data_IF_075575643886
#
_entry.id   IF_075575643886
#
_cell.length_a   1.000
_cell.length_b   1.000
_cell.length_c   1.000
_cell.angle_alpha   90.00
_cell.angle_beta   90.00
_cell.angle_gamma   90.00
#
_symmetry.space_group_name_H-M   'P 1'
#
loop_
_entity.id
_entity.type
_entity.pdbx_description
1 polymer ?
#
# COMPACT_ATOMS: atom_id res chain seq x y z
N UNK A 1 -22.67 24.42 3.14
CA UNK A 1 -22.22 23.98 2.13
C UNK A 1 -20.43 23.20 2.28
N UNK A 2 -20.17 22.38 2.37
CA UNK A 2 -18.56 21.88 2.59
C UNK A 2 -18.23 22.17 0.74
N UNK A 3 -17.03 22.87 1.50
CA UNK A 3 -15.86 23.47 0.37
C UNK A 3 -15.65 22.41 -1.24
N UNK A 4 -15.08 22.99 -2.47
CA UNK A 4 -14.82 21.91 -3.16
C UNK A 4 -13.63 21.37 -2.84
N UNK A 5 -12.98 20.30 -3.50
CA UNK A 5 -11.80 19.86 -3.15
C UNK A 5 -10.87 20.70 -3.69
N UNK A 6 -9.48 20.67 -3.10
CA UNK A 6 -8.26 21.45 -3.93
C UNK A 6 -7.76 20.63 -4.84
N UNK A 7 -7.87 20.59 -6.01
CA UNK A 7 -7.29 20.15 -6.93
C UNK A 7 -5.88 20.22 -7.34
N UNK A 8 -4.86 18.49 -6.92
CA UNK A 8 -3.29 19.05 -7.32
C UNK A 8 -3.20 17.75 -8.34
N UNK A 9 -2.28 18.07 -9.38
CA UNK A 9 -2.20 17.53 -10.26
C UNK A 9 -0.60 16.86 -10.21
N UNK A 10 -0.01 15.74 -10.04
CA UNK A 10 1.40 15.22 -9.67
C UNK A 10 2.04 15.19 -10.75
N UNK A 11 1.27 15.12 -11.99
CA UNK A 11 2.33 15.01 -13.27
C UNK A 11 2.99 16.52 -13.80
N UNK A 12 2.00 17.80 -13.23
CA UNK A 12 2.86 19.31 -13.47
C UNK A 12 2.73 20.19 -12.20
N UNK A 13 2.13 19.44 -10.79
CA UNK A 13 2.73 19.84 -9.57
C UNK A 13 1.45 21.31 -9.67
N UNK A 14 0.58 21.41 -10.41
CA UNK A 14 -0.58 21.98 -10.23
C UNK A 14 -1.11 22.51 -8.79
N UNK A 15 -1.54 23.13 -8.28
CA UNK A 15 -2.60 23.12 -7.29
C UNK A 15 -3.57 24.63 -8.06
N UNK A 16 -5.32 23.55 -7.31
CA UNK A 16 -6.35 24.67 -7.95
C UNK A 16 -7.13 24.79 -7.20
N UNK A 17 -7.92 25.71 -6.86
CA UNK A 17 -8.82 26.22 -5.90
C UNK A 17 -8.39 26.15 -4.49
N UNK A 18 -6.98 26.35 -4.06
CA UNK A 18 -6.03 26.70 -2.82
C UNK A 18 -6.45 28.43 -2.90
N UNK A 19 -6.57 28.62 -1.51
CA UNK A 19 -6.02 30.05 -1.39
C UNK A 19 -4.82 30.37 -0.77
N UNK A 20 -4.15 31.68 -0.34
CA UNK A 20 -2.96 31.61 -0.31
C UNK A 20 -2.42 30.98 1.14
N UNK A 21 -3.03 30.89 2.32
CA UNK A 21 -2.48 30.39 3.23
C UNK A 21 -2.55 28.44 2.89
N UNK A 22 -3.32 27.94 1.88
CA UNK A 22 -3.43 26.38 1.69
C UNK A 22 -2.31 26.56 0.86
N UNK A 23 -1.94 27.52 0.25
CA UNK A 23 -0.84 27.44 -0.87
C UNK A 23 0.71 26.97 -0.15
N UNK A 24 0.46 28.25 0.46
CA UNK A 24 1.74 27.96 2.01
C UNK A 24 2.21 26.92 2.48
N UNK A 25 0.63 26.39 3.06
CA UNK A 25 0.52 24.94 3.69
C UNK A 25 1.01 23.84 2.72
N UNK A 26 0.92 24.11 1.40
CA UNK A 26 1.15 22.58 0.77
C UNK A 26 2.85 22.98 0.15
N UNK A 27 2.99 24.13 0.25
CA UNK A 27 5.12 24.25 0.12
C UNK A 27 5.39 24.00 1.58
N UNK A 28 4.85 24.15 2.68
CA UNK A 28 5.27 23.56 4.10
C UNK A 28 4.92 21.84 4.13
N UNK A 29 4.31 21.31 3.79
CA UNK A 29 4.33 20.25 3.78
C UNK A 29 5.20 19.10 2.38
N UNK A 30 5.08 19.93 1.27
CA UNK A 30 6.18 19.14 0.56
C UNK A 30 7.86 19.72 0.98
N UNK A 31 8.07 20.76 1.47
CA UNK A 31 9.61 21.04 2.00
C UNK A 31 9.88 19.81 3.02
N UNK A 32 8.81 19.83 3.82
CA UNK A 32 8.71 18.93 5.02
C UNK A 32 8.64 17.51 4.82
N UNK A 33 8.36 17.44 4.05
CA UNK A 33 8.15 15.32 3.42
C UNK A 33 9.83 15.46 2.72
N UNK A 34 10.24 16.44 1.92
CA UNK A 34 11.22 15.84 1.71
C UNK A 34 12.75 16.17 2.45
N UNK A 35 12.50 16.84 3.87
CA UNK A 35 13.71 17.23 4.32
C UNK A 35 13.25 15.56 5.27
N UNK A 36 12.03 15.62 6.11
CA UNK A 36 12.40 13.88 6.75
C UNK A 36 12.24 12.79 6.08
N UNK A 37 12.46 12.76 4.41
CA UNK A 37 12.82 11.34 3.86
C UNK A 37 14.05 11.26 4.00
N UNK A 38 14.86 12.12 4.41
CA UNK A 38 16.26 11.72 5.17
C UNK A 38 16.10 10.94 6.66
N UNK A 39 15.30 11.39 6.92
CA UNK A 39 15.57 9.88 8.49
C UNK A 39 13.86 9.19 8.49
N UNK A 40 13.48 9.08 7.34
CA UNK A 40 12.26 7.65 7.47
C UNK A 40 11.21 8.64 7.47
N UNK A 41 11.11 10.14 7.08
CA UNK A 41 9.95 10.95 7.66
C UNK A 41 9.49 10.60 8.97
N UNK A 42 10.64 10.62 9.60
CA UNK A 42 10.13 10.37 11.46
C UNK A 42 9.55 12.24 11.74
N UNK A 43 8.80 12.41 12.49
CA UNK A 43 8.47 13.62 12.93
C UNK A 43 7.19 14.43 11.97
N UNK A 44 6.94 14.00 10.72
CA UNK A 44 6.26 14.38 9.59
C UNK A 44 4.92 14.62 9.75
N UNK A 45 4.20 12.56 10.35
CA UNK A 45 2.88 13.41 10.57
C UNK A 45 2.07 13.78 11.63
N UNK A 46 2.87 14.17 12.54
CA UNK A 46 2.70 15.33 14.12
C UNK A 46 2.92 16.71 13.13
N UNK A 47 3.94 17.10 12.53
CA UNK A 47 4.02 18.41 11.83
C UNK A 47 2.80 18.62 10.71
N UNK A 48 2.64 17.70 9.97
CA UNK A 48 1.88 17.91 9.32
C UNK A 48 0.23 17.75 10.26
N UNK A 49 -0.04 17.40 10.98
CA UNK A 49 -1.29 16.98 12.05
C UNK A 49 -1.39 18.35 12.28
N UNK A 50 -0.34 19.22 13.15
CA UNK A 50 -0.61 20.38 13.65
C UNK A 50 -0.71 21.58 12.89
N UNK A 51 0.12 21.42 11.41
CA UNK A 51 -0.64 22.29 10.22
C UNK A 51 -2.00 22.01 10.11
N UNK A 52 -2.66 20.62 10.19
CA UNK A 52 -3.64 20.82 9.72
C UNK A 52 -4.62 21.77 10.51
N UNK A 53 -4.48 21.78 12.10
CA UNK A 53 -5.67 22.71 12.68
C UNK A 53 -5.65 23.77 12.50
N UNK A 54 -4.49 24.37 11.60
CA UNK A 54 -4.87 25.49 11.26
C UNK A 54 -5.67 26.05 9.99
N UNK A 55 -5.63 24.59 9.32
CA UNK A 55 -6.35 25.15 8.05
C UNK A 55 -7.80 24.77 7.93
N UNK A 56 -8.52 25.24 6.75
CA UNK A 56 -9.91 24.84 7.09
C UNK A 56 -10.30 22.96 6.80
N UNK A 57 -11.76 22.84 7.31
CA UNK A 57 -12.04 21.54 6.90
C UNK A 57 -12.45 21.15 5.54
N UNK A 58 -11.07 20.49 4.43
CA UNK A 58 -11.69 20.25 3.29
C UNK A 58 -10.72 19.18 2.92
N UNK A 59 -10.97 19.15 1.84
CA UNK A 59 -10.25 17.55 1.35
C UNK A 59 -9.41 18.15 0.29
N UNK A 60 -8.28 17.23 -0.32
CA UNK A 60 -8.02 17.53 -1.45
C UNK A 60 -7.71 16.43 -2.30
N UNK A 61 -7.61 16.72 -3.17
CA UNK A 61 -7.60 15.65 -4.15
C UNK A 61 -6.73 15.62 -5.51
N UNK A 62 -6.10 14.62 -5.26
CA UNK A 62 -4.13 14.47 -6.18
C UNK A 62 -4.62 13.27 -7.43
N UNK A 63 -4.65 13.96 -8.16
CA UNK A 63 -4.73 13.63 -9.86
C UNK A 63 -3.48 12.66 -9.58
N UNK A 64 -2.98 11.18 -9.62
CA UNK A 64 -2.08 10.57 -9.65
C UNK A 64 -1.61 10.06 -10.81
N UNK A 65 -2.53 10.13 -11.93
CA UNK A 65 -2.44 9.84 -13.34
C UNK A 65 -3.61 10.47 -14.00
N UNK A 66 -3.36 10.21 -15.52
CA UNK A 66 -4.83 10.89 -16.41
C UNK A 66 -6.31 10.10 -15.69
N UNK A 67 -5.74 9.22 -15.26
CA UNK A 67 -7.17 8.48 -15.30
C UNK A 67 -7.85 7.69 -13.73
N UNK A 68 -7.01 8.51 -12.68
CA UNK A 68 -6.88 8.25 -11.20
C UNK A 68 -6.92 9.17 -10.34
N UNK A 69 -7.63 9.73 -9.61
CA UNK A 69 -7.68 10.66 -8.79
C UNK A 69 -7.91 9.99 -7.31
N UNK A 70 -7.09 10.36 -6.25
CA UNK A 70 -7.33 9.83 -4.55
C UNK A 70 -7.92 11.69 -3.62
N UNK A 71 -8.22 11.08 -3.24
CA UNK A 71 -8.82 12.40 -2.49
C UNK A 71 -8.85 11.79 -0.74
N UNK A 72 -8.70 12.95 -0.12
CA UNK A 72 -8.17 12.83 1.04
C UNK A 72 -8.46 14.21 2.26
N UNK A 73 -8.22 14.62 3.49
CA UNK A 73 -8.37 15.67 3.92
C UNK A 73 -7.02 16.13 3.80
N UNK A 74 -6.98 17.90 3.54
CA UNK A 74 -5.91 18.87 2.85
C UNK A 74 -5.15 18.92 4.59
N UNK A 75 -3.54 18.20 4.58
CA UNK A 75 -3.20 18.43 5.36
C UNK A 75 -2.97 17.03 6.52
N UNK A 76 -3.80 16.06 6.28
CA UNK A 76 -3.51 14.74 6.53
C UNK A 76 -1.91 13.97 6.67
N UNK A 77 -1.73 13.95 7.91
CA UNK A 77 -0.05 13.56 8.59
C UNK A 77 0.23 12.33 7.63
N UNK A 78 -0.70 11.41 7.14
CA UNK A 78 -0.21 10.62 6.45
C UNK A 78 -0.22 10.84 4.65
N UNK A 79 -1.14 11.01 4.32
CA UNK A 79 -1.70 11.12 2.71
C UNK A 79 -0.90 12.47 2.27
N UNK A 80 -0.46 13.26 3.19
CA UNK A 80 0.12 14.49 2.53
C UNK A 80 1.53 14.80 1.92
N UNK A 81 2.04 13.53 2.13
CA UNK A 81 3.48 13.28 1.82
C UNK A 81 3.42 12.78 0.27
N UNK A 82 2.21 12.86 -0.39
CA UNK A 82 2.04 12.41 -1.72
C UNK A 82 1.84 13.62 -2.83
N UNK A 83 1.85 15.34 -1.70
CA UNK A 83 2.01 16.87 -2.51
C UNK A 83 3.69 16.58 -2.90
N UNK A 84 4.17 15.82 -2.33
CA UNK A 84 5.94 15.89 -2.91
C UNK A 84 6.21 14.85 -4.07
N UNK A 85 6.12 15.48 -5.05
CA UNK A 85 6.07 14.40 -6.77
C UNK A 85 7.23 13.59 -6.82
N UNK A 86 8.43 13.19 -5.74
CA UNK A 86 9.20 12.44 -5.77
C UNK A 86 8.91 11.22 -4.73
N UNK A 87 8.03 12.09 -4.20
CA UNK A 87 7.63 10.07 -2.99
C UNK A 87 6.58 9.38 -3.35
N UNK A 88 7.67 8.07 -3.38
CA UNK A 88 6.66 6.96 -3.97
C UNK A 88 6.09 6.37 -2.45
N UNK A 89 4.99 5.84 -2.75
CA UNK A 89 4.40 4.98 -1.38
C UNK A 89 4.72 3.60 -1.67
N UNK A 90 5.06 2.72 -0.53
CA UNK A 90 5.54 1.36 -0.80
C UNK A 90 6.17 0.63 -2.26
N UNK A 91 7.11 1.69 -2.63
CA UNK A 91 7.99 1.55 -3.73
C UNK A 91 7.92 -0.20 -4.38
N UNK A 92 8.14 -0.80 -3.06
CA UNK A 92 7.82 -2.50 -3.74
C UNK A 92 6.72 -3.50 -4.25
N UNK A 93 5.80 -2.62 -3.88
CA UNK A 93 4.64 -3.01 -4.33
C UNK A 93 4.06 -2.06 -5.78
N UNK A 94 4.53 -0.81 -5.88
CA UNK A 94 4.77 -0.11 -6.92
C UNK A 94 5.15 -0.79 -8.25
N UNK A 95 6.62 -1.17 -7.70
CA UNK A 95 7.65 -2.14 -8.54
C UNK A 95 6.91 -3.64 -9.09
N UNK A 96 5.91 -4.26 -8.40
CA UNK A 96 5.07 -5.35 -8.54
C UNK A 96 3.67 -5.23 -9.44
N UNK A 97 3.05 -4.21 -9.48
CA UNK A 97 2.12 -3.84 -10.26
C UNK A 97 2.64 -3.23 -11.06
N UNK A 98 3.37 -2.06 -11.17
CA UNK A 98 3.87 -1.76 -12.41
C UNK A 98 3.94 -3.03 -14.00
N UNK A 99 4.81 -3.76 -12.81
CA UNK A 99 5.40 -5.36 -13.74
C UNK A 99 4.54 -6.17 -14.74
N UNK A 100 3.44 -5.85 -13.68
CA UNK A 100 2.40 -6.62 -13.99
C UNK A 100 1.07 -6.35 -15.01
N UNK A 101 1.06 -4.87 -15.41
CA UNK A 101 -0.12 -4.26 -15.93
C UNK A 101 -0.43 -5.44 -16.93
N UNK A 102 0.37 -6.16 -17.74
CA UNK A 102 -0.51 -6.75 -19.18
C UNK A 102 -0.81 -8.28 -18.30
N UNK A 103 -1.08 -8.76 -17.20
CA UNK A 103 -1.27 -9.69 -16.18
C UNK A 103 -2.85 -9.78 -15.80
N UNK A 104 -3.84 -10.62 -16.13
CA UNK A 104 -4.83 -10.67 -15.92
C UNK A 104 -4.95 -10.82 -14.20
N UNK A 105 -4.99 -10.00 -13.84
CA UNK A 105 -5.41 -10.34 -11.93
C UNK A 105 -6.14 -9.53 -11.34
N UNK A 106 -7.14 -9.62 -10.06
CA UNK A 106 -7.58 -8.91 -9.17
C UNK A 106 -6.81 -8.65 -7.84
N UNK A 107 -6.74 -7.42 -7.45
CA UNK A 107 -6.19 -6.96 -6.48
C UNK A 107 -7.61 -7.57 -4.95
N UNK A 108 -6.99 -7.94 -4.29
CA UNK A 108 -7.60 -7.79 -3.33
C UNK A 108 -6.98 -6.88 -2.18
N UNK A 109 -7.35 -6.01 -2.04
CA UNK A 109 -6.90 -4.77 -0.94
C UNK A 109 -7.22 -5.15 0.23
N UNK A 110 -6.53 -5.24 1.42
CA UNK A 110 -7.57 -5.71 2.32
C UNK A 110 -6.67 -4.93 3.58
N UNK A 111 -7.17 -3.93 4.10
CA UNK A 111 -7.24 -2.60 5.16
C UNK A 111 -6.64 -1.87 4.22
N UNK A 112 -7.68 -1.66 3.22
CA UNK A 112 -7.44 -0.81 2.25
C UNK A 112 -7.52 1.21 2.75
N UNK A 113 -7.57 1.04 3.48
CA UNK A 113 -7.45 2.84 4.09
C UNK A 113 -8.59 3.35 2.96
N UNK A 114 -7.78 4.54 2.84
CA UNK A 114 -8.86 5.49 1.82
C UNK A 114 -8.83 4.84 0.09
N UNK A 115 -8.21 3.66 -0.13
CA UNK A 115 -8.20 3.02 -1.44
C UNK A 115 -7.15 3.52 -2.50
N UNK A 116 -5.85 4.04 -2.03
CA UNK A 116 -4.50 4.44 -2.61
C UNK A 116 -4.73 3.64 -3.82
N UNK A 117 -4.04 2.18 -3.31
CA UNK A 117 -3.63 0.69 -4.39
C UNK A 117 -5.18 0.64 -4.99
N UNK A 118 -6.07 0.63 -5.08
CA UNK A 118 -7.50 -0.02 -5.69
C UNK A 118 -7.76 1.26 -6.53
N UNK A 119 -7.69 2.49 -6.35
CA UNK A 119 -7.80 3.44 -7.04
C UNK A 119 -6.56 3.50 -8.49
N UNK A 120 -5.47 3.22 -7.87
CA UNK A 120 -4.25 3.61 -8.66
C UNK A 120 -4.10 2.41 -9.90
N UNK A 121 -4.41 0.65 -9.24
CA UNK A 121 -4.58 -0.35 -9.88
C UNK A 121 -5.35 -0.57 -11.19
N UNK A 122 -6.85 0.06 -10.59
CA UNK A 122 -7.87 -0.24 -11.34
C UNK A 122 -8.01 1.04 -12.20
N UNK A 123 -7.03 1.93 -12.53
CA UNK A 123 -6.96 2.97 -13.50
C UNK A 123 -6.06 2.14 -15.20
N UNK A 124 -6.59 2.90 -15.83
CA UNK A 124 -5.42 2.42 -17.31
C UNK A 124 -4.54 2.19 -17.11
N UNK A 125 -3.55 3.38 -16.83
CA UNK A 125 -2.22 3.28 -16.86
C UNK A 125 -1.22 2.02 -16.03
N UNK A 126 -2.17 1.35 -15.23
CA UNK A 126 -1.80 -0.03 -14.20
C UNK A 126 -2.71 -0.91 -14.81
N UNK A 127 -2.95 -1.20 -16.20
CA UNK A 127 -4.04 -2.01 -16.74
C UNK A 127 -5.45 -2.19 -16.29
N UNK A 128 -5.81 -1.27 -15.76
CA UNK A 128 -7.25 -1.23 -15.52
C UNK A 128 -7.65 -2.72 -14.66
N UNK A 129 -6.88 -2.83 -13.79
CA UNK A 129 -7.58 -4.71 -13.35
C UNK A 129 -8.91 -4.24 -12.20
N UNK A 130 -9.47 -5.39 -11.90
CA UNK A 130 -10.08 -5.30 -11.04
C UNK A 130 -9.74 -5.57 -9.34
N UNK A 131 -10.33 -4.62 -8.96
CA UNK A 131 -9.95 -4.66 -7.43
C UNK A 131 -11.58 -4.56 -6.41
N UNK A 132 -11.26 -5.14 -5.16
CA UNK A 132 -11.90 -5.16 -3.66
C UNK A 132 -10.80 -4.68 -3.05
N UNK A 133 -11.95 -3.36 -2.54
CA UNK A 133 -10.86 -3.07 -1.36
C UNK A 133 -12.08 -3.25 -0.27
N UNK A 134 -11.04 -3.30 1.04
CA UNK A 134 -11.59 -3.91 2.12
C UNK A 134 -11.04 -2.95 3.18
N UNK A 135 -12.24 -2.65 4.06
CA UNK A 135 -11.52 -1.71 5.33
C UNK A 135 -12.78 -1.71 6.20
N UNK A 136 -12.22 -1.72 7.73
CA UNK A 136 -13.21 -2.26 8.57
C UNK A 136 -13.58 -0.75 9.41
N UNK A 137 -12.83 0.25 9.09
CA UNK A 137 -13.23 1.54 10.32
C UNK A 137 -14.49 2.14 8.80
N UNK A 138 -15.36 2.46 9.69
CA UNK A 138 -16.54 3.12 8.79
C UNK A 138 -15.89 4.65 9.02
N UNK A 139 -15.35 5.74 9.53
CA UNK A 139 -14.36 6.28 9.21
C UNK A 139 -13.50 6.57 7.99
N UNK A 140 -12.50 5.66 7.80
CA UNK A 140 -11.95 5.07 6.16
C UNK A 140 -12.84 4.84 5.37
N UNK A 141 -13.70 4.17 5.79
CA UNK A 141 -14.78 2.93 4.80
C UNK A 141 -15.52 4.42 3.82
N UNK A 142 -15.87 5.31 4.71
CA UNK A 142 -16.59 6.69 3.95
C UNK A 142 -15.47 6.96 2.90
N UNK A 143 -14.45 7.45 3.23
CA UNK A 143 -13.43 7.73 2.30
C UNK A 143 -12.84 7.14 0.88
N UNK A 144 -12.76 5.94 1.76
CA UNK A 144 -12.78 4.86 0.45
C UNK A 144 -13.89 4.32 -0.29
N UNK A 145 -15.04 5.00 -0.26
CA UNK A 145 -16.98 4.67 -0.75
C UNK A 145 -16.65 6.09 -1.83
N UNK A 146 -15.95 7.33 -1.32
CA UNK A 146 -16.13 8.30 -1.96
C UNK A 146 -14.94 8.21 -3.09
N UNK A 147 -13.36 7.30 -3.12
CA UNK A 147 -12.69 7.72 -4.12
C UNK A 147 -12.93 6.36 -4.99
N UNK A 148 -13.17 5.37 -5.08
CA UNK A 148 -14.30 4.57 -5.13
C UNK A 148 -15.28 5.27 -6.59
N UNK A 149 -16.00 6.17 -6.08
CA UNK A 149 -17.38 6.73 -6.22
C UNK A 149 -16.74 7.85 -7.40
N UNK A 150 -15.42 8.87 -7.40
CA UNK A 150 -14.96 9.90 -8.37
C UNK A 150 -14.07 9.14 -8.73
N UNK A 151 -14.14 8.07 -9.10
CA UNK A 151 -13.05 7.05 -9.88
C UNK A 151 -14.24 6.27 -10.84
N UNK A 152 -15.36 6.36 -10.92
CA UNK A 152 -16.49 6.12 -11.71
C UNK A 152 -16.93 4.52 -11.28
N UNK A 153 -16.78 4.15 -9.85
CA UNK A 153 -16.85 2.98 -9.54
C UNK A 153 -16.23 1.25 -9.81
N UNK A 154 -14.84 1.91 -10.47
CA UNK A 154 -14.01 1.26 -11.29
C UNK A 154 -13.38 -0.11 -10.47
N UNK A 155 -13.60 -0.69 -8.91
CA UNK A 155 -13.27 -1.16 -7.67
C UNK A 155 -14.45 -1.05 -6.88
N UNK A 156 -14.60 -2.65 -6.35
CA UNK A 156 -15.92 -3.05 -4.94
C UNK A 156 -15.15 -2.40 -4.06
N UNK A 157 -15.67 -2.03 -3.25
CA UNK A 157 -15.85 -1.63 -1.38
C UNK A 157 -16.25 -2.50 -0.80
N UNK A 158 -15.81 -2.99 0.08
CA UNK A 158 -16.04 -4.23 1.39
C UNK A 158 -16.16 -3.28 3.01
N UNK A 159 -17.24 -2.75 3.65
CA UNK A 159 -16.92 -2.95 5.26
C UNK A 159 -16.83 -3.88 6.09
N UNK A 160 -15.55 -4.34 6.13
CA UNK A 160 -15.36 -5.67 7.16
C UNK A 160 -14.21 -5.65 6.96
N UNK A 161 -14.17 -6.55 8.28
CA UNK A 161 -12.04 -6.78 8.48
C UNK A 161 -12.27 -8.34 7.84
N UNK A 162 -11.17 -8.47 7.37
CA UNK A 162 -10.35 -9.65 7.30
C UNK A 162 -9.64 -10.49 8.69
N UNK A 163 -9.94 -12.13 8.61
CA UNK A 163 -9.77 -13.20 9.91
C UNK A 163 -9.47 -14.48 9.64
N UNK A 164 -9.71 -15.21 10.27
CA UNK A 164 -9.51 -16.75 10.36
C UNK A 164 -10.47 -17.19 9.48
N UNK A 165 -12.26 -16.81 10.22
CA UNK A 165 -13.26 -17.25 9.75
C UNK A 165 -13.95 -16.28 10.21
N UNK A 166 -15.28 -16.03 9.49
CA UNK A 166 -16.69 -15.26 9.51
C UNK A 166 -16.46 -15.16 10.75
N UNK A 167 -16.95 -13.62 11.64
CA UNK A 167 -17.35 -13.40 12.92
C UNK A 167 -17.22 -12.10 12.90
N UNK A 168 -17.34 -10.73 13.85
CA UNK A 168 -17.73 -10.09 14.42
C UNK A 168 -16.35 -9.81 15.39
N UNK A 169 -15.62 -8.21 15.35
CA UNK A 169 -14.59 -8.17 16.00
C UNK A 169 -14.92 -6.46 16.39
N UNK A 170 -14.06 -5.65 17.40
CA UNK A 170 -14.49 -4.38 17.73
C UNK A 170 -13.12 -4.24 17.33
N UNK A 171 -13.12 -2.75 16.54
CA UNK A 171 -11.84 -2.20 16.06
C UNK A 171 -11.65 -1.08 17.34
N UNK A 172 -10.04 -1.01 17.76
CA UNK A 172 -9.55 0.03 18.70
C UNK A 172 -8.77 0.99 17.68
N UNK A 173 -8.64 1.58 18.21
CA UNK A 173 -7.84 2.72 17.60
C UNK A 173 -8.14 4.63 17.36
N UNK A 174 -7.26 5.44 17.80
CA UNK A 174 -7.55 6.65 17.26
C UNK A 174 -7.06 7.22 16.13
N UNK A 175 -6.46 6.80 15.74
CA UNK A 175 -5.61 7.11 14.27
C UNK A 175 -6.08 6.00 13.70
N UNK A 176 -6.63 6.99 12.23
CA UNK A 176 -6.94 6.30 10.86
C UNK A 176 -6.04 5.70 10.19
N UNK A 177 -5.02 5.43 10.15
CA UNK A 177 -3.73 4.75 9.57
C UNK A 177 -3.19 3.26 10.70
N UNK A 178 -4.00 3.13 11.73
CA UNK A 178 -4.03 2.06 12.73
C UNK A 178 -5.07 2.21 13.70
N UNK A 179 -6.09 1.59 13.00
CA UNK A 179 -6.96 0.72 13.73
C UNK A 179 -6.77 -1.02 13.70
N UNK A 180 -6.36 -1.31 14.47
CA UNK A 180 -6.52 -2.95 15.11
C UNK A 180 -7.52 -3.60 15.78
N UNK A 181 -8.12 -4.94 15.84
CA UNK A 181 -8.98 -5.41 16.04
C UNK A 181 -8.67 -5.70 17.33
N UNK A 182 -9.70 -5.20 18.29
CA UNK A 182 -9.60 -5.57 19.53
C UNK A 182 -9.70 -6.66 20.70
N UNK A 183 -8.94 -7.11 21.47
CA UNK A 183 -9.12 -7.91 22.03
C UNK A 183 -10.60 -7.99 22.89
N UNK A 184 -11.14 -9.41 23.80
CA UNK A 184 -12.67 -9.23 23.93
C UNK A 184 -12.85 -8.27 25.21
N UNK A 185 -11.44 -7.37 26.12
CA UNK A 185 -12.02 -6.58 27.01
C UNK A 185 -12.12 -5.25 27.19
N UNK A 186 -11.85 -4.56 25.56
CA UNK A 186 -12.31 -3.04 25.51
C UNK A 186 -13.32 -2.95 25.59
N UNK A 187 -13.60 -2.02 26.62
CA UNK A 187 -14.95 -0.83 26.70
C UNK A 187 -14.93 0.03 25.75
N UNK A 188 -15.47 -0.13 24.21
CA UNK A 188 -15.48 1.16 23.55
C UNK A 188 -14.90 0.85 22.08
N UNK A 189 -15.17 1.15 21.26
CA UNK A 189 -14.94 0.79 19.37
C UNK A 189 -16.00 0.43 18.43
N UNK A 190 -15.83 0.70 17.44
CA UNK A 190 -16.96 0.05 15.98
C UNK A 190 -16.86 -1.62 15.89
N UNK A 191 -18.00 -2.38 16.63
CA UNK A 191 -17.92 -3.75 15.93
C UNK A 191 -18.34 -3.40 14.38
N UNK A 192 -17.71 -4.48 13.66
CA UNK A 192 -17.40 -4.67 12.40
C UNK A 192 -17.65 -6.68 12.48
N UNK A 193 -18.63 -6.48 10.97
CA UNK A 193 -17.96 -7.95 10.70
C UNK A 193 -16.73 -8.56 9.78
N UNK A 194 -16.17 -9.35 10.00
CA UNK A 194 -15.42 -10.57 10.05
C UNK A 194 -15.42 -11.38 8.87
N UNK A 195 -14.63 -11.20 7.53
CA UNK A 195 -14.73 -12.72 7.18
C UNK A 195 -13.34 -12.83 6.91
N UNK A 196 -12.96 -14.43 6.49
CA UNK A 196 -12.21 -14.92 5.76
C UNK A 196 -11.76 -14.99 4.44
N UNK A 197 -10.71 -14.57 3.66
CA UNK A 197 -10.31 -14.32 1.98
C UNK A 197 -11.14 -15.48 1.80
N UNK A 198 -10.91 -16.86 2.13
CA UNK A 198 -11.88 -17.77 1.05
C UNK A 198 -13.13 -17.79 1.43
N UNK A 199 -13.50 -16.70 2.26
CA UNK A 199 -15.34 -16.33 2.13
C UNK A 199 -15.77 -15.51 0.58
N UNK A 200 -14.03 -14.72 0.10
CA UNK A 200 -14.51 -13.84 -0.56
C UNK A 200 -15.09 -15.19 -1.95
N UNK A 201 -14.81 -15.78 -2.29
CA UNK A 201 -15.04 -17.52 -3.31
C UNK A 201 -15.84 -17.97 -2.89
N UNK A 202 -16.43 -18.30 -1.39
CA UNK A 202 -17.96 -18.71 -1.50
C UNK A 202 -19.08 -17.98 -1.83
N UNK A 203 -18.69 -16.50 -1.39
CA UNK A 203 -19.51 -15.84 -2.00
C UNK A 203 -19.80 -15.10 -3.23
N UNK A 204 -18.99 -15.92 -4.29
CA UNK A 204 -18.74 -15.29 -5.89
C UNK A 204 -18.01 -14.17 -5.87
N UNK A 205 -17.73 -13.47 -4.82
CA UNK A 205 -16.84 -12.16 -4.90
C UNK A 205 -15.43 -12.40 -6.38
N UNK A 206 -14.79 -13.66 -5.79
CA UNK A 206 -13.77 -14.24 -6.66
C UNK A 206 -14.35 -15.38 -7.27
N UNK A 207 -13.49 -16.23 -8.23
CA UNK A 207 -12.95 -17.47 -8.57
C UNK A 207 -12.36 -18.01 -7.78
N UNK A 208 -12.76 -19.56 -8.03
CA UNK A 208 -12.01 -20.31 -7.43
C UNK A 208 -10.66 -20.46 -7.92
N UNK A 209 -10.41 -20.09 -9.38
CA UNK A 209 -9.02 -20.28 -10.36
C UNK A 209 -8.94 -18.52 -10.56
N UNK A 210 -7.36 -18.42 -10.60
CA UNK A 210 -7.30 -17.30 -11.19
C UNK A 210 -6.08 -16.69 -10.93
N UNK A 211 -5.94 -15.25 -11.17
CA UNK A 211 -4.40 -14.76 -10.84
C UNK A 211 -5.01 -13.54 -9.27
N UNK A 212 -4.18 -13.91 -8.16
CA UNK A 212 -4.81 -12.81 -7.52
C UNK A 212 -3.60 -12.20 -6.84
N UNK A 213 -3.27 -10.49 -6.79
CA UNK A 213 -2.48 -9.91 -5.89
C UNK A 213 -3.06 -9.30 -4.36
N UNK A 214 -2.70 -10.04 -3.49
CA UNK A 214 -3.47 -9.71 -2.15
C UNK A 214 -2.66 -8.75 -0.98
N UNK A 215 -3.36 -7.89 -0.97
CA UNK A 215 -2.26 -7.10 -0.06
C UNK A 215 -2.75 -7.15 1.63
N UNK A 216 -2.22 -7.49 2.51
CA UNK A 216 -2.79 -7.82 3.87
C UNK A 216 -1.76 -6.42 4.96
N UNK A 217 -2.14 -5.20 4.98
CA UNK A 217 -1.77 -4.35 5.94
C UNK A 217 -3.67 -4.17 6.77
N UNK A 218 -3.24 -5.49 7.87
CA UNK A 218 -5.10 -5.37 8.68
C UNK A 218 -4.42 -5.15 9.82
N UNK A 219 -3.23 -4.57 10.34
CA UNK A 219 -2.90 -4.17 11.57
C UNK A 219 -2.87 -5.25 12.48
N UNK A 220 -1.87 -6.17 12.43
CA UNK A 220 -1.41 -7.19 13.34
C UNK A 220 -2.06 -8.60 13.30
N UNK A 221 -3.34 -8.72 12.28
CA UNK A 221 -3.97 -9.81 12.06
C UNK A 221 -3.56 -10.84 10.85
N UNK A 222 -2.69 -10.37 10.18
CA UNK A 222 -2.33 -10.73 8.64
C UNK A 222 -2.11 -12.16 8.87
N UNK A 223 -1.14 -13.17 10.17
CA UNK A 223 -1.49 -14.64 10.52
C UNK A 223 -2.81 -14.98 10.80
N UNK A 224 -3.82 -14.69 11.02
CA UNK A 224 -4.75 -14.96 10.76
C UNK A 224 -5.71 -14.92 9.49
N UNK A 225 -5.47 -14.00 8.50
CA UNK A 225 -5.75 -13.52 7.54
C UNK A 225 -5.77 -14.43 6.73
N UNK A 226 -3.54 -15.24 7.07
CA UNK A 226 -3.09 -16.05 5.93
C UNK A 226 -3.97 -17.22 6.10
N UNK A 227 -4.48 -17.98 7.35
CA UNK A 227 -5.21 -18.77 7.64
C UNK A 227 -6.53 -19.21 7.25
N UNK A 228 -7.15 -17.79 7.63
CA UNK A 228 -8.13 -18.09 6.33
C UNK A 228 -8.28 -17.50 4.84
N UNK A 229 -7.47 -18.13 4.54
CA UNK A 229 -7.26 -17.37 2.74
C UNK A 229 -6.52 -18.95 2.41
N UNK A 230 -6.88 -20.41 2.70
CA UNK A 230 -5.91 -21.55 2.29
C UNK A 230 -5.95 -21.74 1.05
N UNK A 231 -7.43 -21.71 0.61
CA UNK A 231 -7.63 -21.98 -0.71
C UNK A 231 -7.80 -20.95 -1.65
N UNK A 232 -7.56 -19.48 -1.16
CA UNK A 232 -6.95 -18.76 -2.22
C UNK A 232 -5.82 -18.41 -2.48
N UNK A 233 -5.08 -18.80 -1.41
CA UNK A 233 -3.44 -19.11 -1.40
C UNK A 233 -3.18 -19.75 -2.40
N UNK A 234 -3.53 -20.98 -2.78
CA UNK A 234 -3.51 -22.23 -3.50
C UNK A 234 -3.70 -22.26 -5.11
N UNK A 235 -4.50 -20.55 -5.61
CA UNK A 235 -4.49 -20.28 -6.66
C UNK A 235 -3.20 -19.24 -7.35
N UNK A 236 -2.96 -19.02 -8.48
CA UNK A 236 -1.96 -18.04 -8.59
C UNK A 236 -2.16 -16.83 -8.06
N UNK A 237 -1.77 -16.86 -7.10
CA UNK A 237 -1.71 -15.47 -5.68
C UNK A 237 -0.17 -15.06 -4.91
N UNK A 238 -0.24 -14.13 -4.91
CA UNK A 238 0.56 -13.64 -4.38
C UNK A 238 0.46 -12.44 -2.97
N UNK A 239 0.50 -12.89 -1.59
CA UNK A 239 0.49 -11.86 -0.59
C UNK A 239 1.02 -11.02 -0.25
N UNK A 240 1.08 -9.94 -0.29
CA UNK A 240 1.98 -8.82 0.15
C UNK A 240 1.30 -8.50 1.82
N UNK A 241 2.82 -8.69 2.35
CA UNK A 241 2.09 -8.39 4.08
C UNK A 241 2.90 -7.60 4.38
N UNK A 242 2.41 -6.02 4.96
CA UNK A 242 3.17 -5.11 6.10
C UNK A 242 3.31 -5.56 7.29
N UNK A 243 4.77 -5.53 7.77
CA UNK A 243 5.56 -6.04 8.74
C UNK A 243 6.22 -5.07 9.57
N UNK A 244 5.48 -4.72 11.06
CA UNK A 244 6.35 -3.96 11.93
C UNK A 244 7.88 -3.95 11.45
N UNK A 245 7.87 -2.22 11.39
CA UNK A 245 9.32 -2.19 12.37
C UNK A 245 9.98 -2.39 12.93
N UNK A 246 9.25 -2.48 14.14
CA UNK A 246 9.62 -2.77 15.87
C UNK A 246 9.45 -4.64 15.91
N UNK A 247 9.03 -4.98 15.18
CA UNK A 247 8.89 -6.55 15.85
C UNK A 247 10.22 -7.11 14.92
N UNK A 248 11.18 -7.27 15.87
CA UNK A 248 12.39 -8.78 15.76
C UNK A 248 12.05 -9.74 15.61
N UNK A 249 10.88 -10.08 15.76
CA UNK A 249 10.70 -11.91 15.97
C UNK A 249 10.77 -11.90 14.66
N UNK A 250 10.20 -11.26 13.60
CA UNK A 250 9.56 -11.55 12.08
C UNK A 250 7.94 -11.97 12.21
N UNK A 251 7.34 -12.28 13.39
CA UNK A 251 6.59 -13.29 13.42
C UNK A 251 5.86 -13.29 11.92
N UNK A 252 5.36 -12.54 11.18
CA UNK A 252 4.28 -12.65 9.98
C UNK A 252 5.47 -13.59 8.77
N UNK A 253 6.59 -13.19 8.76
CA UNK A 253 7.74 -13.96 7.87
C UNK A 253 8.05 -15.19 8.53
N UNK A 254 8.16 -15.19 9.84
CA UNK A 254 8.36 -16.70 10.62
C UNK A 254 6.86 -17.61 10.05
N UNK A 255 6.09 -17.46 10.47
CA UNK A 255 4.72 -17.79 10.00
C UNK A 255 4.77 -18.37 8.79
N UNK A 256 5.22 -17.23 7.32
CA UNK A 256 4.96 -17.82 6.22
C UNK A 256 5.92 -19.16 5.86
N UNK A 257 7.31 -18.29 6.37
CA UNK A 257 8.23 -19.70 5.85
C UNK A 257 7.87 -21.17 6.85
N UNK A 258 7.53 -21.13 7.76
CA UNK A 258 7.58 -22.37 9.00
C UNK A 258 6.19 -22.85 8.48
N UNK A 259 5.07 -22.37 8.18
CA UNK A 259 3.98 -23.00 8.50
C UNK A 259 3.02 -22.78 7.64
N UNK A 260 3.51 -22.47 6.16
CA UNK A 260 3.03 -22.09 4.86
C UNK A 260 3.51 -22.97 3.88
N UNK A 261 3.10 -23.67 2.63
CA UNK A 261 3.66 -23.89 1.47
C UNK A 261 4.45 -22.52 0.97
N UNK A 262 4.19 -21.15 1.04
CA UNK A 262 4.50 -20.40 0.31
C UNK A 262 5.81 -20.34 0.26
N UNK A 263 6.76 -19.45 -0.80
CA UNK A 263 7.69 -18.48 -0.88
C UNK A 263 7.80 -17.95 -0.65
N UNK A 264 8.78 -17.62 0.69
CA UNK A 264 8.91 -16.12 1.27
C UNK A 264 9.94 -15.12 0.33
N UNK A 265 9.51 -14.10 0.29
CA UNK A 265 10.10 -13.22 -0.50
C UNK A 265 10.35 -11.80 -0.07
N UNK A 266 11.09 -10.72 -0.10
CA UNK A 266 11.17 -9.57 0.25
C UNK A 266 11.75 -8.83 -0.80
N UNK A 267 11.49 -7.40 -0.45
CA UNK A 267 12.47 -6.14 -1.62
C UNK A 267 13.53 -6.02 -0.69
N UNK A 268 14.88 -6.21 -1.38
CA UNK A 268 16.37 -5.76 -1.11
C UNK A 268 16.37 -4.06 -1.84
N UNK A 269 15.90 -2.89 -1.04
CA UNK A 269 16.75 -1.61 -1.57
C UNK A 269 18.10 -1.46 -1.99
N UNK A 270 18.86 -2.41 -1.39
CA UNK A 270 20.11 -1.76 -1.89
C UNK A 270 20.47 -2.86 -3.18
N UNK A 271 19.93 -3.80 -3.09
CA UNK A 271 20.27 -4.67 -4.69
C UNK A 271 19.04 -4.27 -5.86
N UNK A 272 18.14 -3.77 -5.46
CA UNK A 272 16.72 -3.12 -6.01
C UNK A 272 16.50 -4.80 -6.42
N UNK A 273 16.20 -5.73 -6.42
CA UNK A 273 15.69 -6.50 -6.36
C UNK A 273 14.95 -7.52 -5.30
N UNK A 274 13.77 -8.20 -5.56
CA UNK A 274 13.23 -9.06 -4.62
C UNK A 274 14.13 -10.50 -4.67
N UNK A 275 14.21 -10.65 -3.11
CA UNK A 275 15.20 -11.46 -2.68
C UNK A 275 14.31 -12.40 -2.04
N UNK A 276 14.13 -14.43 -2.35
CA UNK A 276 14.20 -15.15 -1.62
C UNK A 276 14.74 -15.30 -0.52
N UNK A 277 13.72 -15.41 1.05
CA UNK A 277 13.77 -15.36 2.01
C UNK A 277 14.06 -17.07 2.57
N UNK A 278 15.32 -17.49 2.89
CA UNK A 278 15.49 -19.02 3.47
C UNK A 278 15.43 -18.99 4.75
N UNK A 279 16.24 -18.04 5.25
CA UNK A 279 16.55 -17.92 6.67
C UNK A 279 15.82 -16.24 7.07
N UNK A 280 15.42 -15.90 8.37
CA UNK A 280 15.19 -14.91 8.85
C UNK A 280 16.35 -13.70 9.20
N UNK A 281 17.39 -14.21 9.14
CA UNK A 281 18.35 -13.11 9.12
C UNK A 281 18.60 -12.28 7.96
N UNK A 282 18.33 -12.66 6.83
CA UNK A 282 18.38 -11.98 5.76
C UNK A 282 17.61 -10.61 5.41
N UNK A 283 16.36 -10.87 6.79
CA UNK A 283 15.38 -9.45 6.95
C UNK A 283 16.33 -8.77 7.98
N UNK A 284 16.64 -9.16 9.24
CA UNK A 284 17.88 -8.13 10.06
C UNK A 284 18.32 -7.13 8.94
N UNK A 285 19.21 -7.72 8.08
CA UNK A 285 19.79 -6.84 6.73
C UNK A 285 18.85 -5.36 6.32
N UNK A 286 17.93 -6.41 5.88
CA UNK A 286 17.03 -5.37 5.20
C UNK A 286 16.13 -4.82 6.34
N UNK A 287 15.97 -4.54 7.07
CA UNK A 287 14.82 -4.33 8.03
C UNK A 287 15.79 -3.16 9.12
N UNK A 288 16.39 -2.46 8.10
CA UNK A 288 17.22 -1.51 9.41
C UNK A 288 16.34 -0.26 10.27
N UNK A 289 15.16 -0.32 9.97
CA UNK A 289 14.49 0.98 10.28
C UNK A 289 13.54 0.35 11.06
N UNK A 290 13.54 0.74 13.14
CA UNK A 290 12.24 0.11 14.06
C UNK A 290 11.05 1.09 14.11
N UNK A 291 10.94 2.04 12.89
CA UNK A 291 9.46 2.78 13.08
C UNK A 291 8.95 2.65 11.58
N UNK A 292 9.59 1.96 10.88
CA UNK A 292 9.25 1.59 9.30
C UNK A 292 8.70 0.25 9.31
N UNK A 293 7.52 -0.11 8.80
CA UNK A 293 7.14 -1.55 8.13
C UNK A 293 7.86 -1.85 7.31
N UNK A 294 7.97 -2.77 6.31
CA UNK A 294 8.27 -3.47 5.22
C UNK A 294 6.94 -4.08 4.78
N UNK A 295 7.14 -4.17 3.41
CA UNK A 295 6.10 -5.68 2.85
C UNK A 295 7.05 -6.53 2.37
N UNK A 296 6.82 -8.07 2.94
CA UNK A 296 6.89 -8.96 2.52
C UNK A 296 5.79 -9.67 1.47
N UNK A 297 6.54 -10.95 0.93
CA UNK A 297 6.01 -11.04 -0.41
C UNK A 297 5.69 -13.12 -0.40
N UNK A 298 4.94 -13.25 -0.23
CA UNK A 298 4.54 -14.98 -0.28
C UNK A 298 3.81 -15.12 -1.29
N UNK A 299 4.41 -16.87 -1.64
CA UNK A 299 3.56 -17.20 -3.08
C UNK A 299 4.17 -18.47 -3.10
N UNK A 300 3.27 -19.62 -3.60
CA UNK A 300 3.28 -21.08 -4.15
C UNK A 300 3.23 -21.16 -5.42
N UNK A 301 2.53 -19.55 -5.95
CA UNK A 301 2.46 -20.14 -7.13
C UNK A 301 3.96 -19.99 -8.38
N UNK A 302 3.88 -21.08 -9.18
CA UNK A 302 4.83 -20.87 -10.37
C UNK A 302 4.95 -20.19 -11.23
N UNK A 303 3.60 -19.30 -11.58
CA UNK A 303 3.58 -18.17 -12.80
C UNK A 303 4.17 -16.81 -12.00
N UNK A 304 3.65 -16.74 -10.78
CA UNK A 304 4.34 -15.51 -10.21
C UNK A 304 5.75 -15.28 -9.72
N UNK A 305 6.22 -16.68 -9.47
CA UNK A 305 7.54 -16.97 -9.02
C UNK A 305 8.72 -16.70 -10.20
N UNK A 306 8.11 -17.19 -11.48
CA UNK A 306 8.65 -16.55 -13.07
C UNK A 306 8.71 -15.14 -13.06
N UNK A 307 7.67 -14.48 -12.94
CA UNK A 307 7.37 -13.45 -13.03
C UNK A 307 8.55 -12.23 -12.27
N UNK A 308 8.25 -12.44 -11.03
CA UNK A 308 9.08 -12.16 -9.85
C UNK A 308 10.96 -12.20 -10.82
N UNK A 309 10.86 -13.17 -10.88
CA UNK A 309 12.51 -13.90 -11.50
C UNK A 309 12.57 -12.73 -12.51
N UNK A 310 11.86 -12.86 -14.07
CA UNK A 310 11.78 -12.05 -14.72
C UNK A 310 12.13 -10.40 -14.65
N UNK A 311 11.27 -10.12 -13.23
CA UNK A 311 11.51 -8.47 -12.95
C UNK A 311 12.64 -7.91 -12.41
N UNK A 312 13.40 -9.36 -11.74
CA UNK A 312 15.02 -9.22 -11.23
C UNK A 312 15.64 -9.09 -12.43
N UNK A 313 15.53 -9.81 -13.62
CA UNK A 313 16.56 -9.65 -14.90
C UNK A 313 16.60 -8.70 -15.15
N UNK A 314 15.24 -7.93 -15.52
CA UNK A 314 15.22 -6.36 -16.39
C UNK A 314 15.78 -5.15 -15.84
N UNK A 315 15.50 -5.57 -14.11
CA UNK A 315 16.42 -4.19 -12.90
C UNK A 315 17.61 -4.14 -12.90
N UNK A 316 18.45 -5.32 -13.30
CA UNK A 316 19.78 -5.46 -13.75
C UNK A 316 20.46 -4.92 -14.76
N UNK A 317 19.16 -5.21 -15.75
CA UNK A 317 20.19 -4.78 -17.10
C UNK A 317 20.08 -3.29 -17.06
N UNK A 318 18.98 -2.47 -16.85
CA UNK A 318 18.62 -0.94 -16.45
C UNK A 318 19.26 -0.58 -15.84
N UNK A 319 20.23 -1.35 -14.78
CA UNK A 319 21.12 -1.06 -13.91
C UNK A 319 22.57 -0.77 -14.57
N UNK A 320 23.19 -1.86 -15.63
CA UNK A 320 24.10 -2.21 -16.20
C UNK A 320 23.95 -0.95 -17.44
N UNK A 321 22.99 -0.50 -18.55
CA UNK A 321 23.12 0.35 -19.34
C UNK A 321 23.04 1.55 -18.49
N UNK A 322 22.34 1.86 -17.56
CA UNK A 322 22.93 3.25 -16.57
C UNK A 322 24.40 3.37 -15.93
N UNK A 323 24.93 2.82 -15.80
CA UNK A 323 26.38 2.27 -15.51
C UNK A 323 27.48 2.55 -16.83
N UNK A 324 27.07 2.04 -17.71
CA UNK A 324 27.86 1.75 -18.94
C UNK A 324 27.45 3.54 -19.55
N UNK A 325 26.36 3.75 -19.52
CA UNK A 325 26.18 5.24 -20.15
C UNK A 325 27.05 6.26 -19.05
N UNK A 326 26.53 6.50 -17.72
CA UNK A 326 27.41 7.73 -16.58
C UNK A 326 29.05 7.27 -17.23
N UNK A 327 29.45 5.85 -17.47
CA UNK A 327 31.16 5.70 -17.95
C UNK A 327 31.38 6.41 -18.87
N UNK A 328 30.56 6.08 -20.21
CA UNK A 328 30.93 6.77 -21.27
C UNK A 328 30.65 8.09 -21.36
N UNK A 329 29.36 9.08 -20.69
CA UNK A 329 29.60 10.66 -20.32
C UNK A 329 31.03 10.73 -19.53
N UNK A 330 31.60 10.26 -18.40
CA UNK A 330 32.63 10.58 -17.65
C UNK A 330 33.74 10.40 -18.92
N UNK A 331 34.15 9.29 -19.50
CA UNK A 331 35.10 9.11 -20.72
C UNK A 331 35.18 10.79 -21.46
N UNK A 332 33.80 10.64 -22.04
CA UNK A 332 33.74 12.09 -22.94
C UNK A 332 34.45 13.38 -22.21
N UNK A 333 34.19 13.95 -20.85
CA UNK A 333 34.55 14.65 -20.67
C UNK A 333 35.85 14.98 -19.79
N UNK A 334 36.80 13.92 -20.09
CA UNK A 334 38.15 13.68 -19.47
C UNK A 334 39.12 13.52 -21.33
N UNK A 335 38.30 13.74 -22.32
CA UNK A 335 38.55 14.14 -23.41
C UNK A 335 38.50 15.60 -23.95
#
# INVERSE_FOLDING_TARGET
MAQAPIQFDRASGALEGANLWERTAALALVTGSKISSHFSHMGYIACANLLRKTLPERNIAIRLNPDAVFEFPYGDGYWSKLLNRSYIYEDELELLFADSIDVDYTLLDCGANYGYWSVLVSSKPFGAHKAIAIEPSGQNYSKLANNARINAGRFETMKCAIGAARGTARLSGTKHEAFSIAGDQSAGGEEVPVIALDNLIEDGKVAATGKYLIKLDVEGVEIEAIKGGVRLLQTDSVIMCEEHGSDRSHAVSRFILEQTPLKLIVFDPRSNRMETVTELSILDRIKVSTHVGYNVFGTASAFWQDRIEAMNAKNLDTKNLNAKNLNAKTARRMQ
#
